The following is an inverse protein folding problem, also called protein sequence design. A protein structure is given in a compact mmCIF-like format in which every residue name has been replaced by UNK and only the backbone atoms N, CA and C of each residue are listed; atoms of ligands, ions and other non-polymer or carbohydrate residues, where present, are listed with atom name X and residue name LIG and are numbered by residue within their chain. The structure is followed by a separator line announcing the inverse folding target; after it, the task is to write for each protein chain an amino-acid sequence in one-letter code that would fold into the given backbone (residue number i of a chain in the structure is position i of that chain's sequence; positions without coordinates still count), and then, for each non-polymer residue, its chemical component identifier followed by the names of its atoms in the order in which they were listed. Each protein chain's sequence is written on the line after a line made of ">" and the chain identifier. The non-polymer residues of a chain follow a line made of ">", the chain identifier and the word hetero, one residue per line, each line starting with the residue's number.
data_IF_407140893700
#
_entry.id   IF_407140893700
#
_cell.length_a   1.000
_cell.length_b   1.000
_cell.length_c   1.000
_cell.angle_alpha   90.00
_cell.angle_beta   90.00
_cell.angle_gamma   90.00
#
_symmetry.space_group_name_H-M   'P 1'
#
loop_
_entity.id
_entity.type
_entity.pdbx_description
1 polymer ?
#
# COMPACT_ATOMS: atom_id res chain seq x y z
N UNK A 1 -23.70 32.77 23.52
CA UNK A 1 -22.32 31.94 22.95
C UNK A 1 -22.37 31.97 21.57
N UNK A 2 -22.57 32.09 21.06
CA UNK A 2 -22.04 31.78 19.53
C UNK A 2 -21.83 33.09 18.59
N UNK A 3 -22.54 34.18 19.34
CA UNK A 3 -22.06 35.20 18.54
C UNK A 3 -20.42 36.13 19.50
N UNK A 4 -20.46 36.05 20.44
CA UNK A 4 -19.18 35.97 20.81
C UNK A 4 -18.23 35.39 20.41
N UNK A 5 -18.46 33.98 20.11
CA UNK A 5 -17.19 33.61 19.05
C UNK A 5 -16.93 33.99 17.93
N UNK A 6 -18.06 34.39 17.11
CA UNK A 6 -17.75 35.20 15.44
C UNK A 6 -17.22 36.63 15.36
N UNK A 7 -17.44 37.64 16.16
CA UNK A 7 -16.79 39.02 16.98
C UNK A 7 -15.48 38.35 17.47
N UNK A 8 -15.04 37.56 17.87
CA UNK A 8 -13.54 37.10 18.58
C UNK A 8 -12.99 36.67 17.16
N UNK A 9 -13.45 35.92 16.32
CA UNK A 9 -12.34 35.27 15.02
C UNK A 9 -12.46 35.84 14.30
N UNK A 10 -13.48 37.36 14.14
CA UNK A 10 -13.09 38.11 12.96
C UNK A 10 -12.24 39.26 13.56
N UNK A 11 -12.28 39.81 14.75
CA UNK A 11 -11.08 40.73 15.27
C UNK A 11 -9.65 40.04 15.68
N UNK A 12 -9.77 38.89 15.39
CA UNK A 12 -8.67 37.78 15.60
C UNK A 12 -7.93 37.98 13.93
N UNK A 13 -8.69 38.00 13.02
CA UNK A 13 -8.64 37.99 11.54
C UNK A 13 -7.80 39.78 11.56
N UNK A 14 -8.78 40.23 11.69
CA UNK A 14 -8.21 41.78 11.71
C UNK A 14 -6.76 42.33 12.12
N UNK A 15 -6.71 41.45 13.34
CA UNK A 15 -5.16 41.42 14.04
C UNK A 15 -3.96 40.30 13.29
N UNK A 16 -4.27 39.57 12.31
CA UNK A 16 -3.30 38.41 12.15
C UNK A 16 -2.20 39.11 11.44
N UNK A 17 -2.05 40.26 11.03
CA UNK A 17 -1.15 40.86 10.33
C UNK A 17 -0.16 41.31 11.23
N UNK A 18 -0.59 42.37 11.80
CA UNK A 18 0.02 42.87 13.44
C UNK A 18 0.52 41.64 14.49
N UNK A 19 -0.21 40.82 14.26
CA UNK A 19 0.27 39.71 15.69
C UNK A 19 1.67 39.13 14.76
N UNK A 20 1.22 38.55 13.63
CA UNK A 20 2.50 38.31 13.11
C UNK A 20 4.33 39.08 12.41
N UNK A 21 3.45 40.38 12.34
CA UNK A 21 4.35 41.39 12.20
C UNK A 21 5.24 41.99 13.34
N UNK A 22 4.29 41.97 14.65
CA UNK A 22 4.87 42.74 15.88
C UNK A 22 5.32 41.83 17.23
N UNK A 23 4.45 40.46 16.69
CA UNK A 23 4.82 39.53 17.59
C UNK A 23 5.61 38.45 17.39
N UNK A 24 5.61 37.88 16.62
CA UNK A 24 5.91 36.92 15.73
C UNK A 24 7.49 37.69 15.11
N UNK A 25 7.53 38.49 14.64
CA UNK A 25 8.77 39.13 14.13
C UNK A 25 8.78 38.79 12.62
N UNK A 26 7.54 38.19 11.99
CA UNK A 26 7.83 37.78 10.27
C UNK A 26 7.76 38.73 9.45
N UNK A 27 8.60 38.19 8.37
CA UNK A 27 8.97 39.63 7.24
C UNK A 27 7.87 39.56 6.39
N UNK A 28 6.56 40.13 6.32
CA UNK A 28 5.37 39.85 6.02
C UNK A 28 4.98 41.11 4.92
N UNK A 29 4.52 41.11 3.98
CA UNK A 29 4.30 41.67 2.71
C UNK A 29 2.57 42.64 3.39
N UNK A 30 2.55 44.22 3.70
CA UNK A 30 1.15 44.23 4.47
C UNK A 30 0.13 44.13 3.76
N UNK A 31 0.22 44.21 2.48
CA UNK A 31 -1.06 43.51 1.68
C UNK A 31 -1.09 42.30 1.08
N UNK A 32 -0.81 41.22 1.33
CA UNK A 32 -0.72 39.77 1.12
C UNK A 32 -1.36 38.65 1.66
N UNK A 33 -2.45 39.46 2.60
CA UNK A 33 -4.06 38.94 3.56
C UNK A 33 -4.46 37.90 2.54
N UNK A 34 -4.66 36.84 2.42
CA UNK A 34 -5.11 36.30 2.05
C UNK A 34 -6.14 35.32 2.77
N UNK A 35 -7.50 35.01 3.40
CA UNK A 35 -8.13 34.66 4.21
C UNK A 35 -8.43 32.99 3.65
N UNK A 36 -7.60 32.05 3.97
CA UNK A 36 -8.62 30.83 3.90
C UNK A 36 -9.77 30.68 4.68
N UNK A 37 -10.72 30.02 4.25
CA UNK A 37 -11.98 28.97 4.99
C UNK A 37 -10.90 28.20 6.14
N UNK A 38 -11.88 28.41 7.37
CA UNK A 38 -11.26 27.69 8.92
C UNK A 38 -12.11 26.27 9.43
N UNK A 39 -13.12 26.36 8.17
CA UNK A 39 -13.91 25.22 8.37
C UNK A 39 -14.02 24.73 7.11
N UNK A 40 -13.62 23.19 7.25
CA UNK A 40 -14.03 22.46 6.35
C UNK A 40 -14.76 20.90 6.99
N UNK A 41 -15.87 20.71 6.46
CA UNK A 41 -16.38 19.74 6.94
C UNK A 41 -15.69 18.80 6.09
N UNK A 42 -15.32 18.08 6.16
CA UNK A 42 -14.96 16.87 5.87
C UNK A 42 -15.43 15.46 5.88
N UNK A 43 -16.14 14.67 4.98
CA UNK A 43 -16.54 13.29 4.77
C UNK A 43 -15.44 12.43 4.26
N UNK A 44 -14.84 11.63 4.82
CA UNK A 44 -14.05 10.58 4.33
C UNK A 44 -14.20 10.14 4.41
N UNK A 45 -14.56 8.44 3.40
CA UNK A 45 -14.53 7.15 3.93
C UNK A 45 -12.87 6.77 4.43
N UNK A 46 -13.23 6.81 6.04
CA UNK A 46 -11.53 6.77 6.56
C UNK A 46 -11.34 4.92 6.12
N UNK A 47 -10.43 4.75 5.48
CA UNK A 47 -9.94 3.50 4.85
C UNK A 47 -8.21 3.61 4.87
N UNK A 48 -7.56 3.91 6.02
CA UNK A 48 -5.87 3.31 5.73
C UNK A 48 -6.09 1.87 5.24
N UNK A 49 -5.08 1.38 4.65
CA UNK A 49 -5.53 -0.08 4.03
C UNK A 49 -5.31 -0.98 5.36
N UNK A 50 -4.54 -0.79 6.04
CA UNK A 50 -4.23 -1.58 6.94
C UNK A 50 -3.90 -0.71 8.24
N UNK A 51 -4.60 -0.48 9.57
CA UNK A 51 -3.75 -0.60 10.82
C UNK A 51 -4.13 -1.48 11.49
N UNK A 52 -3.07 -1.84 12.34
CA UNK A 52 -2.85 -3.22 13.13
C UNK A 52 -2.00 -2.80 14.39
N UNK A 53 -2.72 -3.55 15.81
CA UNK A 53 -1.83 -3.49 17.24
C UNK A 53 -0.89 -4.65 16.93
N UNK A 54 0.42 -4.71 16.89
CA UNK A 54 1.53 -5.76 16.88
C UNK A 54 2.16 -6.01 17.99
N UNK A 55 3.03 -7.52 18.43
CA UNK A 55 4.18 -7.56 19.38
C UNK A 55 5.37 -7.92 18.94
N UNK A 56 6.03 -7.27 19.08
CA UNK A 56 7.48 -7.91 18.35
C UNK A 56 7.99 -8.94 19.06
N UNK A 57 9.55 -9.74 18.77
CA UNK A 57 9.82 -10.95 19.39
C UNK A 57 10.41 -10.89 20.56
N UNK A 58 10.72 -8.89 21.28
CA UNK A 58 11.37 -8.93 22.48
C UNK A 58 9.70 -8.46 23.24
N UNK A 59 8.52 -8.40 22.76
CA UNK A 59 7.21 -8.49 23.42
C UNK A 59 7.00 -7.45 23.40
N UNK A 60 7.49 -5.94 23.04
CA UNK A 60 7.16 -4.79 22.38
C UNK A 60 5.84 -4.54 22.05
N UNK A 61 4.90 -3.67 21.93
CA UNK A 61 3.37 -3.44 21.33
C UNK A 61 4.01 -2.08 20.62
N UNK A 62 3.68 -2.06 19.38
CA UNK A 62 3.32 -1.45 18.27
C UNK A 62 2.18 -1.46 17.38
N UNK A 63 1.79 -0.07 16.68
CA UNK A 63 0.98 -0.24 16.03
C UNK A 63 1.76 0.16 14.25
N UNK A 64 1.22 -0.93 13.30
CA UNK A 64 1.30 -1.14 12.17
C UNK A 64 0.50 -0.75 11.82
N UNK A 65 0.61 0.39 10.45
CA UNK A 65 -0.21 1.30 9.35
C UNK A 65 0.22 1.04 7.83
N UNK A 66 -0.09 0.60 7.21
CA UNK A 66 0.41 0.05 5.56
C UNK A 66 -0.45 0.43 4.68
N UNK A 67 -0.16 1.36 3.91
CA UNK A 67 -1.24 1.83 2.94
C UNK A 67 -0.15 1.31 1.24
N UNK A 68 -1.05 0.70 0.46
CA UNK A 68 -0.79 0.28 -1.02
C UNK A 68 -1.09 1.18 -2.08
N UNK A 69 -0.27 0.76 -2.45
CA UNK A 69 -0.28 2.25 -4.07
C UNK A 69 -0.21 1.83 -5.19
N UNK A 70 -0.92 1.86 -6.19
CA UNK A 70 -0.52 1.40 -7.40
C UNK A 70 -0.29 2.38 -8.34
N UNK A 71 -0.05 3.81 -8.19
CA UNK A 71 -0.28 4.57 -8.85
C UNK A 71 0.90 5.84 -8.31
N UNK A 72 1.98 6.43 -8.82
CA UNK A 72 2.70 7.81 -8.31
C UNK A 72 1.73 8.79 -7.64
N UNK A 73 1.23 9.48 -6.64
CA UNK A 73 0.37 10.10 -6.44
C UNK A 73 1.29 11.13 -5.60
N UNK A 74 1.51 12.55 -5.92
CA UNK A 74 2.76 13.77 -5.83
C UNK A 74 1.73 13.74 -4.18
N UNK A 75 0.63 13.39 -3.72
CA UNK A 75 -0.18 13.78 -2.37
C UNK A 75 0.33 13.07 -1.16
N UNK A 76 0.61 11.97 -1.21
CA UNK A 76 0.84 10.70 -0.27
C UNK A 76 1.73 11.03 0.57
N UNK A 77 2.98 11.80 0.92
CA UNK A 77 3.27 12.09 1.70
C UNK A 77 2.42 12.99 3.21
N UNK A 78 1.45 13.43 2.83
CA UNK A 78 0.70 14.28 3.03
C UNK A 78 -0.37 13.38 3.75
N UNK A 79 -0.73 12.51 3.15
CA UNK A 79 -1.76 11.62 3.42
C UNK A 79 -1.28 10.86 4.73
N UNK A 80 0.01 10.01 4.54
CA UNK A 80 0.56 9.57 5.20
C UNK A 80 0.59 9.87 7.05
N UNK A 81 1.06 11.38 6.61
CA UNK A 81 1.26 12.22 7.68
C UNK A 81 0.02 12.16 8.71
N UNK A 82 -0.88 12.36 7.57
CA UNK A 82 -2.32 12.71 8.34
C UNK A 82 -2.56 11.76 8.87
N UNK A 83 -2.50 10.40 8.25
CA UNK A 83 -2.63 9.15 8.78
C UNK A 83 -2.35 8.60 10.11
N UNK A 84 -0.99 9.54 10.01
CA UNK A 84 -0.19 8.79 11.65
C UNK A 84 -0.74 10.03 12.19
N UNK A 85 -1.14 11.22 12.29
CA UNK A 85 -2.02 11.74 13.59
C UNK A 85 -2.95 11.63 13.57
N UNK A 86 -4.20 10.64 12.95
CA UNK A 86 -5.07 10.32 13.21
C UNK A 86 -4.83 9.22 13.78
N UNK A 87 -4.05 8.29 13.61
CA UNK A 87 -3.90 7.38 14.75
C UNK A 87 -3.39 7.35 15.73
N UNK A 88 -1.99 8.07 15.94
CA UNK A 88 -1.79 8.50 17.42
C UNK A 88 -2.48 9.20 18.44
N UNK A 89 -3.29 9.75 17.74
CA UNK A 89 -4.86 10.53 18.59
C UNK A 89 -5.54 9.45 18.77
N UNK A 90 -5.92 8.71 18.51
CA UNK A 90 -6.87 7.28 18.29
C UNK A 90 -6.25 6.69 19.38
N UNK A 91 -4.82 6.16 19.67
CA UNK A 91 -4.09 5.26 20.06
C UNK A 91 -2.50 5.97 20.56
N UNK A 92 -3.57 7.15 22.09
CA UNK A 92 -1.87 7.27 22.67
C UNK A 92 -0.97 6.66 22.89
N UNK A 93 0.47 7.17 23.37
CA UNK A 93 1.35 6.52 23.90
C UNK A 93 1.83 5.18 23.31
N UNK A 94 1.41 4.31 21.93
CA UNK A 94 1.68 3.36 21.20
C UNK A 94 2.84 4.09 20.14
N UNK A 95 3.81 3.71 19.84
CA UNK A 95 4.70 3.40 19.03
C UNK A 95 3.77 2.77 17.64
N UNK A 96 4.16 3.71 16.32
CA UNK A 96 3.97 3.56 15.24
C UNK A 96 4.74 3.33 14.12
N UNK A 97 4.42 2.63 13.13
CA UNK A 97 5.69 2.03 11.99
C UNK A 97 4.78 2.30 10.56
N UNK A 98 4.88 3.36 10.22
CA UNK A 98 4.09 3.17 8.80
C UNK A 98 4.94 3.24 7.46
N UNK A 99 4.31 2.15 6.55
CA UNK A 99 4.57 1.69 5.18
C UNK A 99 4.00 2.10 4.67
N UNK A 100 4.33 2.44 3.17
CA UNK A 100 3.75 2.58 1.83
C UNK A 100 4.18 1.47 1.32
N UNK A 101 3.38 0.90 0.70
CA UNK A 101 3.91 -0.53 -0.16
C UNK A 101 3.36 0.12 -1.85
N UNK A 102 4.54 -0.10 -2.45
CA UNK A 102 4.48 0.72 -3.88
C UNK A 102 4.15 -0.91 -4.56
N UNK A 103 3.34 -0.72 -5.33
CA UNK A 103 2.89 -2.06 -6.56
C UNK A 103 3.09 -1.61 -8.05
N UNK A 104 3.13 -0.57 -8.26
CA UNK A 104 2.96 -0.14 -9.62
C UNK A 104 3.55 -0.65 -11.10
N UNK A 105 2.93 -0.51 -12.21
CA UNK A 105 3.82 -1.06 -13.32
C UNK A 105 5.02 -0.05 -13.89
N UNK A 106 4.53 1.38 -13.21
CA UNK A 106 5.84 2.71 -13.39
C UNK A 106 6.75 2.52 -12.10
N UNK A 107 7.69 3.43 -13.18
CA UNK A 107 9.07 3.43 -11.87
C UNK A 107 8.42 4.19 -10.43
N UNK A 108 8.68 3.93 -9.49
CA UNK A 108 8.47 5.21 -8.20
C UNK A 108 9.02 6.17 -7.99
N UNK A 109 8.15 7.12 -7.97
CA UNK A 109 8.88 8.98 -8.16
C UNK A 109 8.05 9.60 -6.81
N UNK A 110 7.03 9.13 -5.91
CA UNK A 110 6.69 9.40 -4.33
C UNK A 110 7.82 8.95 -3.88
N UNK A 111 7.89 10.57 -3.05
CA UNK A 111 9.09 10.60 -1.71
C UNK A 111 8.12 10.13 0.01
N UNK A 112 9.47 9.49 0.19
CA UNK A 112 9.42 8.64 1.51
C UNK A 112 9.17 9.51 2.39
N UNK A 113 8.45 10.59 2.70
CA UNK A 113 8.42 11.59 3.69
C UNK A 113 8.24 13.36 2.97
N UNK A 114 8.61 14.06 3.96
CA UNK A 114 8.15 15.57 3.73
C UNK A 114 9.17 16.00 4.52
N UNK A 115 10.30 17.03 3.74
CA UNK A 115 11.38 17.87 4.16
C UNK A 115 10.92 19.36 3.57
N UNK A 116 11.20 20.59 5.24
CA UNK A 116 10.81 21.48 5.13
C UNK A 116 11.25 21.86 6.28
N UNK A 117 11.56 23.00 6.55
CA UNK A 117 12.68 23.75 7.23
C UNK A 117 12.55 23.29 8.57
N UNK A 118 10.77 23.54 8.92
CA UNK A 118 10.35 23.21 10.84
C UNK A 118 9.65 21.77 10.62
N UNK A 119 9.86 20.98 9.45
CA UNK A 119 9.09 19.75 9.27
C UNK A 119 9.63 18.90 8.98
N UNK A 120 10.24 17.59 9.37
CA UNK A 120 10.81 16.22 9.09
C UNK A 120 10.44 15.27 9.61
N UNK A 121 9.18 14.86 8.31
CA UNK A 121 8.54 13.57 8.59
C UNK A 121 9.33 12.31 7.43
N UNK A 122 9.13 11.01 7.81
CA UNK A 122 9.52 10.12 6.84
C UNK A 122 8.35 8.66 7.60
N UNK A 123 8.21 8.18 6.29
CA UNK A 123 7.64 6.67 6.44
C UNK A 123 8.39 5.73 5.69
N UNK A 124 8.21 4.33 5.87
CA UNK A 124 9.04 3.19 5.31
C UNK A 124 8.09 3.23 3.74
N UNK A 125 9.23 3.82 2.77
CA UNK A 125 8.40 3.12 1.30
C UNK A 125 9.31 1.98 0.66
N UNK A 126 8.53 0.80 0.23
CA UNK A 126 8.81 -0.16 -0.16
C UNK A 126 8.09 -0.06 -1.60
N UNK A 127 9.02 -0.02 -2.63
CA UNK A 127 9.14 -0.38 -4.22
C UNK A 127 9.35 -1.97 -4.06
N UNK A 128 7.94 -2.93 -4.54
CA UNK A 128 8.12 -4.15 -5.29
C UNK A 128 8.69 -5.01 -6.05
N UNK A 129 9.01 -3.37 -7.27
CA UNK A 129 10.03 -3.41 -8.19
C UNK A 129 11.62 -3.89 -7.96
N UNK A 130 11.57 -3.10 -6.63
CA UNK A 130 13.01 -3.50 -6.06
C UNK A 130 13.54 -4.90 -5.04
N UNK A 131 12.69 -5.74 -4.88
CA UNK A 131 12.14 -6.75 -4.38
C UNK A 131 12.62 -7.94 -5.42
N UNK A 132 13.94 -8.77 -5.08
CA UNK A 132 13.91 -10.01 -5.95
C UNK A 132 12.96 -10.82 -5.43
N UNK A 133 12.27 -11.53 -6.89
CA UNK A 133 11.74 -12.38 -6.51
C UNK A 133 11.32 -13.63 -5.63
N UNK A 134 12.93 -14.17 -6.30
CA UNK A 134 13.69 -15.43 -5.60
C UNK A 134 13.29 -15.54 -3.64
N UNK A 135 13.45 -14.34 -3.32
CA UNK A 135 13.56 -14.13 -1.89
C UNK A 135 11.77 -14.78 -1.18
N UNK A 136 10.98 -14.17 -1.97
CA UNK A 136 9.80 -14.95 -1.86
C UNK A 136 9.05 -16.19 -2.36
N UNK A 137 9.59 -16.62 -3.22
CA UNK A 137 9.37 -17.95 -4.12
C UNK A 137 10.13 -18.66 -2.75
N UNK A 138 11.32 -18.54 -2.61
CA UNK A 138 12.04 -19.72 -1.31
C UNK A 138 11.01 -19.64 -0.10
N UNK A 139 10.61 -18.99 0.04
CA UNK A 139 9.69 -19.17 1.46
C UNK A 139 8.29 -20.44 1.06
N UNK A 140 7.80 -20.34 -0.36
CA UNK A 140 6.98 -21.62 -0.35
C UNK A 140 6.02 -22.22 0.47
N UNK A 141 5.49 -20.73 0.53
CA UNK A 141 4.32 -20.47 1.19
C UNK A 141 3.01 -20.50 0.38
N UNK A 142 1.69 -20.38 0.26
CA UNK A 142 0.77 -19.93 -0.16
C UNK A 142 0.71 -18.07 -0.76
N UNK A 143 0.84 -17.52 0.38
CA UNK A 143 0.48 -16.00 0.70
C UNK A 143 1.96 -15.25 -0.05
N UNK A 144 3.16 -16.05 0.41
CA UNK A 144 5.09 -15.31 -0.09
C UNK A 144 4.58 -15.22 -2.02
N UNK A 145 4.11 -17.06 -2.34
CA UNK A 145 3.78 -16.97 -3.51
C UNK A 145 3.31 -15.65 -4.40
N UNK A 146 2.07 -15.73 -3.78
CA UNK A 146 1.15 -14.50 -4.62
C UNK A 146 1.47 -13.57 -4.37
N UNK A 147 2.59 -12.93 -3.47
CA UNK A 147 3.20 -11.76 -3.57
C UNK A 147 4.13 -11.20 -4.19
N UNK A 148 4.67 -12.64 -4.61
CA UNK A 148 5.67 -12.76 -5.43
C UNK A 148 5.99 -12.24 -6.89
N UNK A 149 4.38 -12.02 -7.28
CA UNK A 149 4.21 -11.89 -8.82
C UNK A 149 4.46 -10.20 -8.93
N UNK A 150 4.58 -9.55 -7.70
CA UNK A 150 4.67 -8.40 -8.09
C UNK A 150 6.35 -7.69 -7.47
N UNK A 151 6.97 -8.88 -7.60
CA UNK A 151 8.34 -8.48 -7.45
C UNK A 151 9.01 -8.56 -8.63
N UNK A 152 10.48 -7.94 -8.37
CA UNK A 152 11.22 -8.24 -9.78
C UNK A 152 11.85 -9.59 -9.97
N UNK A 153 11.35 -10.12 -11.44
CA UNK A 153 11.93 -10.81 -12.01
C UNK A 153 13.32 -11.48 -12.48
N UNK A 154 14.39 -9.89 -12.49
CA UNK A 154 15.47 -10.49 -12.72
C UNK A 154 15.32 -10.40 -14.63
N UNK A 155 16.54 -11.28 -14.45
CA UNK A 155 16.53 -11.90 -15.57
C UNK A 155 15.90 -13.29 -15.57
N UNK A 156 15.14 -13.98 -15.03
CA UNK A 156 14.00 -14.95 -14.76
C UNK A 156 13.11 -14.47 -16.02
N UNK A 157 12.88 -15.82 -16.92
CA UNK A 157 11.92 -15.42 -17.96
C UNK A 157 10.10 -15.82 -17.02
N UNK A 158 8.97 -14.55 -17.38
CA UNK A 158 8.47 -14.10 -16.95
C UNK A 158 7.16 -15.56 -16.81
N UNK A 159 7.11 -16.20 -18.17
CA UNK A 159 6.45 -17.55 -18.02
C UNK A 159 6.36 -18.19 -17.15
N UNK A 160 8.02 -18.68 -16.89
CA UNK A 160 8.54 -19.63 -15.92
C UNK A 160 8.31 -19.38 -14.52
N UNK A 161 8.29 -18.13 -14.42
CA UNK A 161 8.21 -17.70 -12.84
C UNK A 161 6.13 -17.83 -12.44
N UNK A 162 6.16 -17.50 -13.49
CA UNK A 162 4.34 -17.32 -13.14
C UNK A 162 3.81 -18.98 -13.02
N UNK A 163 4.53 -19.82 -14.19
CA UNK A 163 4.33 -21.41 -13.90
C UNK A 163 4.53 -21.98 -12.56
N UNK A 164 5.31 -21.59 -12.18
CA UNK A 164 6.23 -22.17 -11.17
C UNK A 164 5.42 -21.73 -9.51
N UNK A 165 5.26 -20.29 -9.75
CA UNK A 165 4.24 -19.89 -9.02
C UNK A 165 2.23 -20.87 -8.91
N UNK A 166 1.77 -21.13 -10.00
CA UNK A 166 0.97 -21.89 -10.17
C UNK A 166 0.90 -23.24 -9.59
N UNK A 167 2.24 -23.89 -10.43
CA UNK A 167 2.50 -25.02 -9.86
C UNK A 167 2.41 -25.43 -8.32
N UNK A 168 3.40 -24.54 -7.42
CA UNK A 168 3.33 -24.62 -6.42
C UNK A 168 1.99 -24.52 -5.56
N UNK A 169 1.43 -23.06 -5.75
CA UNK A 169 0.22 -23.12 -5.51
C UNK A 169 -1.28 -24.49 -5.50
N UNK A 170 -0.81 -25.03 -6.81
CA UNK A 170 -1.87 -26.22 -6.79
C UNK A 170 -1.26 -27.25 -6.21
N UNK A 171 0.62 -27.52 -5.98
CA UNK A 171 0.67 -28.53 -5.14
C UNK A 171 0.44 -28.30 -3.03
N UNK A 172 0.51 -27.29 -3.03
CA UNK A 172 0.20 -26.82 -1.76
C UNK A 172 -0.66 -26.84 -1.40
N UNK A 173 -2.43 -26.58 -1.83
CA UNK A 173 -3.61 -26.21 -2.01
C UNK A 173 -4.50 -26.91 -2.51
N UNK A 174 -3.60 -28.22 -3.49
CA UNK A 174 -4.81 -28.92 -4.27
C UNK A 174 -5.47 -29.99 -3.42
N UNK A 175 -5.91 -30.36 -2.32
CA UNK A 175 -6.66 -30.82 -1.94
C UNK A 175 -7.88 -29.97 -1.07
N UNK A 176 -7.75 -28.88 -0.89
CA UNK A 176 -8.45 -27.65 -0.79
C UNK A 176 -8.69 -26.69 -2.04
N UNK A 177 -9.77 -26.81 -3.06
CA UNK A 177 -9.94 -26.54 -4.03
C UNK A 177 -10.69 -25.13 -3.96
N UNK A 178 -11.06 -24.82 -3.23
CA UNK A 178 -11.69 -23.72 -2.39
C UNK A 178 -10.96 -22.41 -2.14
N UNK A 179 -9.98 -23.03 -1.55
CA UNK A 179 -8.61 -21.98 -0.98
C UNK A 179 -7.79 -21.90 -2.39
N UNK A 180 -7.05 -22.83 -2.86
CA UNK A 180 -6.83 -22.78 -4.21
C UNK A 180 -7.00 -21.61 -5.18
N UNK A 181 -8.63 -21.65 -5.27
CA UNK A 181 -9.09 -21.01 -6.09
C UNK A 181 -9.00 -19.38 -5.76
N UNK A 182 -9.53 -18.71 -4.44
CA UNK A 182 -9.41 -17.99 -3.62
C UNK A 182 -8.20 -17.06 -4.11
N UNK A 183 -6.74 -18.53 -4.20
CA UNK A 183 -5.29 -17.65 -3.99
C UNK A 183 -5.07 -17.00 -5.54
N UNK A 184 -5.87 -17.86 -6.72
CA UNK A 184 -5.44 -17.84 -8.07
C UNK A 184 -6.47 -16.37 -8.68
N UNK A 185 -8.02 -16.01 -7.59
CA UNK A 185 -7.95 -14.92 -7.87
C UNK A 185 -7.67 -13.81 -7.47
N UNK A 186 -6.77 -13.98 -6.37
CA UNK A 186 -5.86 -12.48 -5.92
C UNK A 186 -4.27 -12.81 -7.22
N UNK A 187 -3.81 -13.74 -7.36
CA UNK A 187 -3.01 -13.89 -8.43
C UNK A 187 -3.41 -13.04 -9.72
N UNK A 188 -4.45 -13.08 -10.39
CA UNK A 188 -5.19 -12.64 -10.88
C UNK A 188 -5.72 -10.81 -10.80
N UNK A 189 -5.40 -10.76 -10.06
CA UNK A 189 -5.95 -9.06 -9.43
C UNK A 189 -4.25 -8.53 -9.19
N UNK A 190 -3.73 -8.78 -8.78
CA UNK A 190 -2.47 -8.72 -8.65
C UNK A 190 -1.40 -8.71 -10.14
N UNK A 191 -1.78 -9.44 -10.67
CA UNK A 191 -0.84 -9.36 -12.30
C UNK A 191 -1.65 -8.10 -12.58
N UNK A 192 -2.77 -7.73 -12.33
CA UNK A 192 -2.87 -6.47 -13.66
C UNK A 192 -2.06 -5.39 -13.30
N UNK A 193 -0.95 -5.21 -11.81
CA UNK A 193 -0.49 -4.51 -11.40
C UNK A 193 0.97 -4.47 -12.31
N UNK A 194 1.15 -5.24 -12.81
CA UNK A 194 2.36 -5.82 -13.46
C UNK A 194 2.17 -6.19 -15.04
N UNK A 195 1.31 -5.84 -15.32
CA UNK A 195 1.02 -6.50 -17.07
C UNK A 195 1.63 -7.94 -17.70
N UNK A 196 0.84 -8.77 -16.44
CA UNK A 196 1.11 -10.49 -16.41
C UNK A 196 0.30 -11.24 -16.96
N UNK A 197 -0.81 -10.61 -17.54
CA UNK A 197 -1.87 -10.82 -17.93
C UNK A 197 -2.23 -12.41 -18.90
N UNK A 198 -1.09 -11.92 -20.04
CA UNK A 198 -0.97 -13.00 -20.99
C UNK A 198 -0.18 -14.11 -20.48
N UNK A 199 0.57 -14.11 -19.22
CA UNK A 199 1.07 -15.17 -18.48
C UNK A 199 0.49 -15.93 -17.60
N UNK A 200 -0.47 -15.04 -17.18
CA UNK A 200 -1.66 -15.92 -15.90
C UNK A 200 -2.31 -16.88 -17.14
N UNK A 201 -2.69 -16.20 -18.33
CA UNK A 201 -3.68 -17.19 -18.89
C UNK A 201 -2.94 -18.30 -19.51
N UNK A 202 -1.69 -18.36 -19.97
CA UNK A 202 -1.01 -19.53 -20.54
C UNK A 202 -0.84 -20.59 -19.05
N UNK A 203 -0.42 -19.75 -17.90
CA UNK A 203 -0.62 -20.94 -16.73
C UNK A 203 -1.58 -21.60 -16.56
N UNK A 204 -2.86 -20.99 -16.99
CA UNK A 204 -4.13 -21.54 -16.39
C UNK A 204 -4.69 -22.76 -17.59
N UNK A 205 -4.04 -22.15 -18.48
CA UNK A 205 -3.91 -23.55 -19.26
C UNK A 205 -3.38 -24.95 -19.78
N UNK A 206 -1.96 -24.46 -18.96
CA UNK A 206 -0.76 -25.48 -18.39
C UNK A 206 -1.54 -26.42 -17.93
N UNK A 207 -2.08 -25.69 -16.37
CA UNK A 207 -2.68 -26.60 -15.54
C UNK A 207 -3.97 -27.50 -15.68
N UNK A 208 -4.67 -26.73 -16.98
CA UNK A 208 -5.97 -27.61 -17.05
C UNK A 208 -5.35 -28.91 -17.98
N UNK A 209 -4.59 -28.62 -18.73
CA UNK A 209 -3.86 -29.45 -19.46
C UNK A 209 -3.26 -30.47 -18.56
N UNK A 210 -2.54 -30.59 -17.68
CA UNK A 210 -1.94 -31.47 -16.70
C UNK A 210 -3.19 -32.26 -15.74
N UNK A 211 -4.30 -31.38 -15.34
CA UNK A 211 -5.41 -31.87 -14.42
C UNK A 211 -6.19 -33.17 -15.69
N UNK A 212 -6.55 -33.00 -16.80
CA UNK A 212 -6.91 -33.43 -17.41
C UNK A 212 -5.86 -34.47 -18.52
N UNK A 213 -5.07 -34.54 -18.54
CA UNK A 213 -3.81 -35.99 -18.22
C UNK A 213 -3.96 -36.70 -17.50
N UNK A 214 -3.87 -36.39 -16.04
CA UNK A 214 -3.93 -36.82 -14.69
C UNK A 214 -5.06 -37.73 -14.78
N UNK A 215 -6.40 -37.47 -15.51
CA UNK A 215 -7.49 -37.94 -15.51
C UNK A 215 -7.93 -39.85 -15.64
N UNK A 216 -8.43 -40.25 -14.95
CA UNK A 216 -7.99 -42.18 -14.95
C UNK A 216 -8.62 -42.58 -16.84
N UNK A 217 -9.81 -41.65 -16.75
CA UNK A 217 -10.12 -41.80 -18.21
C UNK A 217 -9.44 -41.64 -19.47
N UNK A 218 -8.35 -40.16 -19.26
CA UNK A 218 -6.82 -39.80 -20.03
C UNK A 218 -6.26 -41.04 -20.14
N UNK A 219 -5.79 -42.09 -19.31
CA UNK A 219 -4.76 -42.25 -19.58
C UNK A 219 -5.42 -44.16 -20.30
N UNK A 220 -6.63 -44.61 -19.71
CA UNK A 220 -7.05 -45.76 -20.63
C UNK A 220 -7.39 -45.48 -21.98
N UNK A 221 -7.28 -44.35 -22.72
CA UNK A 221 -7.49 -43.71 -24.10
C UNK A 221 -6.26 -44.09 -25.00
N UNK A 222 -4.95 -43.38 -24.17
CA UNK A 222 -3.48 -43.39 -24.87
C UNK A 222 -3.37 -45.17 -24.57
N UNK A 223 -3.85 -45.78 -23.88
CA UNK A 223 -2.94 -47.26 -23.71
C UNK A 223 -3.55 -48.40 -25.28
N UNK A 224 -4.15 -47.41 -25.97
CA UNK A 224 -5.04 -48.28 -27.24
C UNK A 224 -4.43 -47.98 -28.56
#
# INVERSE_FOLDING_TARGET
>A
MADKDIVSKETIRRLAVDLATYLLELPIEPDSLEVLPTEHQRVEDRRADLVVKLRDRAGETFLLHIEIQNNNDATMPLRMMRYMTDILLGHPGLPLRQYLIYIGSEPLTMPDGIQGPDLHYRYGLLDMRDVDCRYLLEKDTPDALVLAILCNFGDHDPQAVVNHIYTRLRALLGDDTKRFREYVDILHVLSGSRDLKEYIEEAEKMLTRIDVERMPFYRLGMER
#
